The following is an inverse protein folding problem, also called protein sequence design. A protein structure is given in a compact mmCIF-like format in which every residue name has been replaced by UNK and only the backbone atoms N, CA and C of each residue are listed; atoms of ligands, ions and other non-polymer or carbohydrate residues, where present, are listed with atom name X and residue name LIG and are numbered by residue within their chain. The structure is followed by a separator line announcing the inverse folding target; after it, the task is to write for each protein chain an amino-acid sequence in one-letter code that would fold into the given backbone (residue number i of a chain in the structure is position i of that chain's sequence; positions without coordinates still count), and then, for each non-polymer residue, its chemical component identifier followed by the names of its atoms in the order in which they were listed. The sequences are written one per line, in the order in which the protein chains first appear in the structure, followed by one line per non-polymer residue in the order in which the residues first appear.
data_IF_084420763149
#
_entry.id   IF_084420763149
#
_cell.length_a   1.000
_cell.length_b   1.000
_cell.length_c   1.000
_cell.angle_alpha   90.00
_cell.angle_beta   90.00
_cell.angle_gamma   90.00
#
_symmetry.space_group_name_H-M   'P 1'
#
loop_
_entity.id
_entity.type
_entity.pdbx_description
1 polymer ?
#
# COMPACT_ATOMS: atom_id res chain seq x y z
N UNK A 1 -26.82 17.73 -49.82
CA UNK A 1 -25.54 18.62 -49.27
C UNK A 1 -25.51 18.83 -47.96
N UNK A 2 -24.39 18.17 -46.88
CA UNK A 2 -24.10 17.98 -45.60
C UNK A 2 -25.25 17.87 -44.44
N UNK A 3 -24.98 16.92 -44.12
CA UNK A 3 -25.41 16.29 -42.72
C UNK A 3 -24.74 17.26 -41.48
N UNK A 4 -25.26 17.40 -41.03
CA UNK A 4 -25.15 18.02 -39.66
C UNK A 4 -25.18 17.33 -38.36
N UNK A 5 -24.18 16.42 -37.99
CA UNK A 5 -24.63 15.28 -37.26
C UNK A 5 -24.37 16.50 -35.77
N UNK A 6 -24.78 16.82 -35.17
CA UNK A 6 -24.40 17.38 -33.88
C UNK A 6 -24.04 16.56 -33.06
N UNK A 7 -23.02 16.42 -32.66
CA UNK A 7 -22.53 15.59 -31.34
C UNK A 7 -22.36 16.81 -30.34
N UNK A 8 -23.21 16.62 -29.74
CA UNK A 8 -23.51 17.65 -28.04
C UNK A 8 -22.38 16.58 -27.29
N UNK A 9 -21.43 16.83 -26.86
CA UNK A 9 -20.27 16.64 -26.40
C UNK A 9 -20.81 16.12 -24.59
N UNK A 10 -20.89 14.49 -24.93
CA UNK A 10 -21.05 13.70 -23.74
C UNK A 10 -19.23 13.53 -22.88
N UNK A 11 -19.01 14.63 -22.82
CA UNK A 11 -17.72 14.46 -22.07
C UNK A 11 -18.26 14.72 -20.50
N UNK A 12 -18.42 13.56 -19.84
CA UNK A 12 -19.40 13.15 -18.77
C UNK A 12 -19.56 11.54 -18.38
N UNK A 13 -18.06 11.10 -19.18
CA UNK A 13 -18.00 9.92 -19.19
C UNK A 13 -16.37 9.59 -18.23
N UNK A 14 -16.91 8.75 -17.34
CA UNK A 14 -15.95 8.28 -16.76
C UNK A 14 -15.19 8.91 -15.25
N UNK A 15 -16.07 8.91 -14.44
CA UNK A 15 -16.04 9.55 -12.85
C UNK A 15 -16.75 8.51 -12.01
N UNK A 16 -17.12 7.88 -12.24
CA UNK A 16 -18.00 7.55 -11.32
C UNK A 16 -18.29 5.78 -11.15
N UNK A 17 -17.12 5.23 -11.74
CA UNK A 17 -16.37 3.50 -12.09
C UNK A 17 -15.24 3.56 -10.87
N UNK A 18 -15.31 4.13 -10.24
CA UNK A 18 -13.78 4.16 -9.66
C UNK A 18 -14.33 3.83 -7.77
N UNK A 19 -15.43 3.81 -7.16
CA UNK A 19 -15.27 3.74 -6.10
C UNK A 19 -15.53 2.41 -5.68
N UNK A 20 -14.52 1.39 -6.09
CA UNK A 20 -14.18 0.08 -6.24
C UNK A 20 -13.05 0.14 -5.27
N UNK A 21 -13.32 -0.97 -4.23
CA UNK A 21 -12.08 -1.61 -3.33
C UNK A 21 -10.70 -1.78 -3.97
N UNK A 22 -9.89 -1.13 -3.88
CA UNK A 22 -8.74 -0.91 -4.19
C UNK A 22 -8.15 -2.61 -3.63
N UNK A 23 -7.73 -4.14 -4.18
CA UNK A 23 -7.56 -4.74 -3.38
C UNK A 23 -5.64 -5.37 -4.17
N UNK A 24 -4.88 -4.88 -3.02
CA UNK A 24 -3.61 -4.80 -3.45
C UNK A 24 -3.03 -5.75 -2.80
N UNK A 25 -1.99 -6.89 -3.53
CA UNK A 25 -1.92 -8.44 -3.53
C UNK A 25 -0.40 -8.38 -3.81
N UNK A 26 0.14 -9.50 -2.60
CA UNK A 26 1.89 -9.74 -3.13
C UNK A 26 1.96 -10.42 -4.48
N UNK A 27 2.72 -10.99 -5.06
CA UNK A 27 2.41 -11.27 -6.54
C UNK A 27 2.74 -13.20 -6.45
N UNK A 28 3.12 -13.83 -4.89
CA UNK A 28 3.83 -14.84 -5.17
C UNK A 28 2.39 -15.98 -5.14
N UNK A 29 1.42 -16.14 -6.28
CA UNK A 29 0.65 -17.23 -6.56
C UNK A 29 1.80 -18.85 -6.81
N UNK A 30 1.17 -19.78 -6.92
CA UNK A 30 2.05 -20.69 -6.40
C UNK A 30 1.95 -21.27 -8.59
N UNK A 31 3.35 -21.16 -9.03
CA UNK A 31 3.22 -21.67 -10.48
C UNK A 31 3.22 -20.03 -10.97
N UNK A 32 3.74 -19.11 -10.45
CA UNK A 32 4.45 -17.82 -11.17
C UNK A 32 5.75 -17.60 -10.47
N UNK A 33 7.13 -17.90 -11.91
CA UNK A 33 8.47 -17.85 -10.95
C UNK A 33 8.91 -16.65 -11.02
N UNK A 34 8.39 -15.20 -11.45
CA UNK A 34 8.26 -14.16 -11.64
C UNK A 34 7.32 -12.69 -10.38
N UNK A 35 8.17 -12.40 -9.85
CA UNK A 35 7.29 -10.93 -9.28
C UNK A 35 6.58 -10.70 -10.28
N UNK A 36 5.39 -10.13 -9.95
CA UNK A 36 4.72 -9.17 -11.43
C UNK A 36 5.13 -7.56 -10.74
N UNK A 37 5.66 -7.07 -11.52
CA UNK A 37 6.45 -5.87 -11.58
C UNK A 37 5.94 -4.56 -10.63
N UNK A 38 4.90 -4.62 -10.03
CA UNK A 38 4.53 -4.15 -8.94
C UNK A 38 5.39 -3.45 -7.27
N UNK A 39 6.04 -4.44 -7.12
CA UNK A 39 6.80 -4.25 -5.72
C UNK A 39 8.41 -4.33 -6.22
N UNK A 40 8.77 -3.00 -5.40
CA UNK A 40 10.43 -2.94 -5.43
C UNK A 40 11.14 -3.75 -4.00
N UNK A 41 12.07 -4.45 -4.05
CA UNK A 41 12.66 -4.72 -2.36
C UNK A 41 13.91 -5.17 -2.66
N UNK A 42 14.99 -3.89 -2.72
CA UNK A 42 16.22 -3.33 -3.01
C UNK A 42 17.35 -4.68 -2.83
N UNK A 43 16.92 -5.03 -1.77
CA UNK A 43 17.35 -5.74 -0.31
C UNK A 43 16.61 -7.14 0.11
N UNK A 44 15.31 -6.98 -0.29
CA UNK A 44 15.04 -8.45 -0.26
C UNK A 44 15.23 -9.89 -1.15
N UNK A 45 15.53 -10.83 -0.79
CA UNK A 45 15.77 -12.14 -1.06
C UNK A 45 14.72 -13.29 -1.42
N UNK A 46 14.35 -13.31 -2.59
CA UNK A 46 13.07 -14.14 -3.29
C UNK A 46 13.83 -15.66 -2.52
N UNK A 47 13.01 -16.71 -2.21
CA UNK A 47 13.05 -17.55 -2.05
C UNK A 47 11.67 -18.72 -1.79
N UNK A 48 12.06 -19.99 -1.84
CA UNK A 48 10.93 -21.28 -1.89
C UNK A 48 10.86 -21.91 -0.77
N UNK A 49 10.35 -22.03 0.15
CA UNK A 49 10.00 -23.08 1.12
C UNK A 49 8.95 -23.72 1.47
N UNK A 50 8.61 -25.01 1.62
CA UNK A 50 7.56 -25.65 1.56
C UNK A 50 6.66 -25.89 -0.02
N UNK A 51 6.70 -25.35 -0.95
CA UNK A 51 6.61 -24.74 -2.34
C UNK A 51 5.49 -23.55 -1.88
N UNK A 52 6.22 -22.67 -1.24
CA UNK A 52 5.55 -21.44 -1.31
C UNK A 52 7.23 -20.45 -1.50
N UNK A 53 6.46 -19.67 -2.22
CA UNK A 53 7.60 -18.24 -2.56
C UNK A 53 7.41 -17.11 -1.51
N UNK A 54 8.49 -16.96 -0.75
CA UNK A 54 8.44 -16.02 0.07
C UNK A 54 9.94 -15.05 -0.03
N UNK A 55 9.07 -13.56 1.12
CA UNK A 55 10.64 -12.82 0.59
C UNK A 55 11.11 -12.07 1.83
N UNK A 56 12.20 -12.72 1.73
CA UNK A 56 13.42 -12.17 3.38
C UNK A 56 13.65 -10.68 3.03
N UNK A 57 13.60 -10.19 4.43
CA UNK A 57 14.04 -8.82 4.24
C UNK A 57 14.73 -8.38 5.02
N UNK A 58 16.29 -8.15 4.60
CA UNK A 58 17.60 -7.09 5.23
C UNK A 58 16.77 -6.44 6.92
N UNK A 59 17.60 -6.11 8.15
CA UNK A 59 17.41 -5.19 8.98
C UNK A 59 17.38 -4.05 8.37
N UNK A 60 16.28 -2.99 8.19
CA UNK A 60 16.64 -2.18 8.03
C UNK A 60 16.49 -1.70 6.25
N UNK A 61 15.87 -2.51 6.00
CA UNK A 61 15.44 -2.61 4.80
C UNK A 61 13.76 -2.82 4.35
N UNK A 62 13.34 -2.39 3.20
CA UNK A 62 11.75 -2.83 2.94
C UNK A 62 11.46 -3.51 1.77
N UNK A 63 10.48 -3.64 1.62
CA UNK A 63 9.99 -3.62 0.06
C UNK A 63 8.19 -3.10 0.44
N UNK A 64 8.35 -2.27 -1.27
CA UNK A 64 7.01 -1.35 -1.22
C UNK A 64 6.56 -1.67 -3.06
N UNK A 65 5.10 -1.37 -2.70
CA UNK A 65 4.66 -1.00 -4.33
C UNK A 65 5.60 -0.12 -4.93
N UNK A 66 5.51 -0.55 -6.10
CA UNK A 66 6.15 0.34 -7.27
C UNK A 66 5.26 1.69 -7.54
N UNK A 67 3.94 1.97 -7.55
CA UNK A 67 3.06 3.17 -7.47
C UNK A 67 2.47 3.46 -6.91
N UNK A 68 2.37 4.51 -6.70
CA UNK A 68 1.66 5.49 -5.88
C UNK A 68 0.02 5.13 -6.43
N UNK A 69 -1.51 4.93 -5.56
CA UNK A 69 -2.52 4.60 -5.10
C UNK A 69 -3.17 5.65 -5.14
N UNK A 70 -3.94 6.21 -5.64
CA UNK A 70 -5.32 7.21 -5.53
C UNK A 70 -6.19 6.73 -3.90
N UNK A 71 -5.82 7.88 -3.27
CA UNK A 71 -6.70 7.69 -1.94
C UNK A 71 -7.19 9.32 -1.22
N UNK A 72 -8.26 9.10 -0.43
CA UNK A 72 -8.74 10.44 0.01
C UNK A 72 -9.06 10.28 1.45
N UNK A 73 -8.84 11.96 2.02
CA UNK A 73 -8.77 11.55 3.44
C UNK A 73 -9.79 10.92 3.91
N UNK A 74 -10.00 10.12 4.81
CA UNK A 74 -11.30 9.34 5.40
C UNK A 74 -10.74 8.15 5.33
N UNK A 75 -10.16 7.83 4.32
CA UNK A 75 -10.35 6.30 3.26
C UNK A 75 -9.72 5.41 4.54
N UNK A 76 -9.96 4.13 4.47
CA UNK A 76 -8.96 3.33 5.30
C UNK A 76 -8.39 1.87 4.70
N UNK A 77 -7.10 1.99 4.67
CA UNK A 77 -6.25 0.47 4.04
C UNK A 77 -6.54 -0.64 5.13
N UNK A 78 -7.46 -1.20 4.95
CA UNK A 78 -7.20 -2.51 5.83
C UNK A 78 -6.40 -3.13 5.26
N UNK A 79 -5.37 -4.03 6.02
CA UNK A 79 -4.24 -5.37 5.55
C UNK A 79 -4.40 -6.30 6.21
N UNK A 80 -4.35 -7.67 6.13
CA UNK A 80 -3.35 -8.72 6.26
C UNK A 80 -2.36 -8.94 6.14
N UNK A 81 -1.31 -9.25 6.63
CA UNK A 81 0.16 -9.97 6.54
C UNK A 81 0.28 -10.89 7.06
N UNK A 82 0.56 -12.19 5.84
CA UNK A 82 1.44 -13.20 6.63
C UNK A 82 3.05 -13.07 6.74
N UNK A 83 3.56 -13.16 7.95
CA UNK A 83 4.86 -13.54 7.89
C UNK A 83 5.38 -14.33 9.02
N UNK A 84 6.92 -14.08 9.53
CA UNK A 84 7.60 -14.41 10.20
C UNK A 84 8.49 -13.46 10.63
N UNK A 85 9.09 -13.55 12.11
CA UNK A 85 10.14 -12.54 12.46
C UNK A 85 10.84 -12.95 13.70
N UNK A 86 11.72 -13.14 13.86
CA UNK A 86 12.15 -13.51 15.21
C UNK A 86 12.62 -12.53 16.65
N UNK A 87 12.44 -11.43 15.83
CA UNK A 87 12.62 -10.29 17.00
C UNK A 87 12.80 -9.26 16.02
N UNK A 88 12.17 -8.18 16.76
CA UNK A 88 12.45 -6.70 16.48
C UNK A 88 11.49 -6.10 15.48
N UNK A 89 11.59 -5.04 15.41
CA UNK A 89 9.70 -4.55 14.67
C UNK A 89 10.02 -4.54 13.23
N UNK A 90 8.76 -5.15 13.21
CA UNK A 90 8.22 -4.69 11.38
C UNK A 90 7.18 -3.63 11.71
N UNK A 91 7.12 -2.88 10.07
CA UNK A 91 6.20 -1.75 9.39
C UNK A 91 5.28 -1.95 8.85
N UNK A 92 3.69 -1.66 8.85
CA UNK A 92 3.33 -1.33 7.24
C UNK A 92 3.42 -0.18 7.20
N UNK A 93 3.59 0.83 6.06
CA UNK A 93 3.92 2.01 5.97
C UNK A 93 2.74 2.75 5.42
N UNK A 94 2.19 4.16 4.76
CA UNK A 94 1.65 4.22 3.85
C UNK A 94 2.19 5.84 4.07
N UNK A 95 2.89 6.05 2.78
CA UNK A 95 3.34 7.53 2.53
C UNK A 95 2.37 8.03 1.73
N UNK A 96 1.85 9.75 2.55
CA UNK A 96 0.99 10.12 1.50
C UNK A 96 1.19 11.32 1.01
N UNK A 97 0.97 11.50 -0.24
CA UNK A 97 0.77 12.64 -1.44
C UNK A 97 -0.41 13.36 -1.32
N UNK A 98 -0.05 14.53 -1.23
CA UNK A 98 -1.09 15.99 -1.92
C UNK A 98 -0.51 15.82 -3.64
N UNK A 99 -1.32 16.52 -4.50
CA UNK A 99 -0.73 17.19 -5.94
C UNK A 99 0.52 17.91 -6.00
N UNK A 100 0.53 18.36 -4.50
CA UNK A 100 1.40 20.03 -4.36
C UNK A 100 2.76 19.15 -3.62
N UNK A 101 2.88 17.84 -3.35
CA UNK A 101 3.86 17.31 -2.76
C UNK A 101 3.50 16.20 -1.34
N UNK A 102 4.99 15.72 -1.04
CA UNK A 102 4.52 14.60 0.29
C UNK A 102 3.45 15.43 1.67
N UNK A 103 2.90 14.63 2.26
CA UNK A 103 2.37 15.08 2.96
C UNK A 103 2.59 14.52 4.50
N UNK A 104 3.31 13.30 4.62
CA UNK A 104 3.73 12.86 5.57
C UNK A 104 3.54 10.98 5.69
N UNK A 105 3.62 10.47 6.43
CA UNK A 105 3.42 8.68 6.59
C UNK A 105 2.48 8.61 7.83
N UNK A 106 1.74 7.48 7.55
CA UNK A 106 0.79 6.60 8.64
C UNK A 106 1.67 5.04 8.83
N UNK A 107 1.74 4.78 9.85
CA UNK A 107 2.57 3.08 10.20
C UNK A 107 1.75 2.41 11.29
N UNK A 108 1.31 1.36 10.15
CA UNK A 108 0.82 0.33 11.15
C UNK A 108 2.62 -0.44 11.87
N UNK A 109 2.50 -0.64 13.30
CA UNK A 109 3.77 -1.49 13.76
C UNK A 109 3.08 -2.97 14.31
N UNK A 110 4.44 -4.01 13.89
CA UNK A 110 4.24 -4.98 14.22
C UNK A 110 5.54 -5.66 15.48
N UNK A 111 5.56 -5.20 16.56
CA UNK A 111 6.66 -5.55 17.23
C UNK A 111 7.08 -6.71 18.32
N UNK A 112 5.94 -7.68 17.81
CA UNK A 112 5.94 -9.16 18.82
C UNK A 112 6.69 -9.69 17.81
N UNK A 113 7.24 -10.70 18.67
CA UNK A 113 8.16 -12.00 17.93
C UNK A 113 7.42 -12.65 17.44
N UNK A 114 8.09 -13.60 16.23
CA UNK A 114 6.83 -15.25 16.07
C UNK A 114 7.92 -15.62 15.26
N UNK A 115 8.25 -16.57 16.20
CA UNK A 115 8.96 -17.78 14.97
C UNK A 115 8.72 -18.58 14.43
N UNK A 116 7.50 -18.29 14.28
CA UNK A 116 6.41 -18.95 12.92
C UNK A 116 5.70 -18.54 12.28
N UNK A 117 5.38 -18.61 11.14
CA UNK A 117 3.98 -18.04 10.44
C UNK A 117 2.85 -17.47 11.27
N UNK A 118 2.83 -16.58 11.00
CA UNK A 118 1.52 -15.63 11.76
C UNK A 118 0.82 -14.62 11.12
N UNK A 119 -0.68 -14.21 11.20
CA UNK A 119 -1.43 -13.41 10.60
C UNK A 119 -1.42 -12.50 11.19
N UNK A 120 -1.14 -10.96 10.40
CA UNK A 120 -1.20 -10.08 11.36
C UNK A 120 -2.33 -8.82 10.36
N UNK A 121 -3.81 -8.63 11.72
CA UNK A 121 -4.58 -7.50 10.56
C UNK A 121 -4.12 -6.05 11.40
N UNK A 122 -4.57 -4.83 10.05
CA UNK A 122 -4.66 -3.58 10.85
C UNK A 122 -4.80 -2.77 9.92
N UNK A 123 -5.15 -1.77 9.92
CA UNK A 123 -5.83 -0.36 9.80
C UNK A 123 -5.20 0.68 9.42
N UNK A 124 -5.29 1.35 8.35
CA UNK A 124 -4.84 2.16 8.24
C UNK A 124 -5.34 3.58 7.67
N UNK A 125 -5.18 4.77 8.56
CA UNK A 125 -6.68 5.73 7.67
C UNK A 125 -5.52 6.97 6.97
N UNK A 126 -6.00 7.40 5.97
CA UNK A 126 -5.68 8.41 5.14
C UNK A 126 -6.09 9.70 5.88
N UNK A 127 -5.15 10.55 6.08
CA UNK A 127 -5.43 11.81 6.30
C UNK A 127 -4.59 13.05 5.78
N UNK A 128 -5.50 14.19 5.84
CA UNK A 128 -4.71 15.29 5.05
C UNK A 128 -3.91 15.77 6.12
N UNK A 129 -2.80 16.79 5.58
CA UNK A 129 -2.10 17.85 6.43
C UNK A 129 -2.39 17.95 7.65
N UNK A 130 -2.16 18.66 8.92
CA UNK A 130 -2.78 18.93 10.19
C UNK A 130 -2.57 20.41 9.88
N UNK A 131 -1.00 20.64 9.81
CA UNK A 131 -0.73 22.08 9.77
C UNK A 131 -0.13 22.34 8.17
N UNK A 132 -0.53 23.66 7.82
CA UNK A 132 -0.22 24.22 6.66
C UNK A 132 1.62 23.89 6.69
N UNK A 133 2.26 23.61 4.80
CA UNK A 133 3.20 24.06 5.31
C UNK A 133 4.07 25.34 5.29
N UNK A 134 5.49 26.07 4.61
CA UNK A 134 6.18 26.42 5.26
C UNK A 134 5.47 27.78 4.09
N UNK A 135 4.50 27.59 3.31
CA UNK A 135 4.26 28.62 2.08
C UNK A 135 2.70 28.40 2.54
N UNK A 136 2.18 28.16 3.97
CA UNK A 136 0.54 28.07 3.92
C UNK A 136 -0.18 27.39 3.22
N UNK A 137 0.91 26.45 2.59
CA UNK A 137 -0.77 25.40 2.14
C UNK A 137 -1.17 24.04 2.84
N UNK A 138 -2.78 24.00 3.16
CA UNK A 138 -2.73 22.74 4.10
C UNK A 138 -3.20 21.96 2.27
N UNK A 139 -2.29 20.88 2.80
CA UNK A 139 -1.96 19.96 1.55
C UNK A 139 -3.28 18.50 1.65
N UNK A 140 -3.95 18.06 0.86
CA UNK A 140 -4.97 17.11 0.89
C UNK A 140 -4.30 16.26 0.16
N UNK A 141 -4.81 14.88 0.98
CA UNK A 141 -4.21 13.55 0.20
C UNK A 141 -4.93 13.00 -1.16
N UNK A 142 -4.03 12.93 -1.83
CA UNK A 142 -4.94 12.61 -2.93
C UNK A 142 -4.36 11.26 -3.24
N UNK A 143 -3.27 10.68 -2.98
CA UNK A 143 -2.30 9.51 -3.56
C UNK A 143 -1.68 9.28 -2.08
N UNK A 144 -1.41 7.73 -2.32
CA UNK A 144 -0.63 7.49 -1.20
C UNK A 144 0.59 5.88 -1.70
N UNK A 145 1.79 6.13 -0.88
CA UNK A 145 2.75 4.84 -1.01
C UNK A 145 2.40 3.26 -0.41
N UNK A 146 2.29 2.46 -0.20
CA UNK A 146 2.16 1.40 0.24
C UNK A 146 3.47 0.28 0.41
N UNK A 147 4.14 0.33 1.51
CA UNK A 147 5.38 -0.62 1.68
C UNK A 147 5.30 -1.38 3.14
N UNK A 148 6.36 -1.93 3.15
CA UNK A 148 6.59 -3.29 4.62
C UNK A 148 8.00 -2.71 4.85
N UNK A 149 8.35 -2.26 6.12
CA UNK A 149 9.71 -2.21 6.32
C UNK A 149 9.95 -2.97 7.86
N UNK A 150 11.23 -3.55 7.37
CA UNK A 150 11.98 -4.72 8.60
C UNK A 150 13.10 -3.48 8.98
N UNK A 151 12.53 -3.09 10.57
CA UNK A 151 13.66 -2.09 11.04
C UNK A 151 15.13 -2.20 11.44
N UNK A 152 16.24 -1.77 11.38
CA UNK A 152 17.09 -1.93 11.73
C UNK A 152 17.59 -3.32 13.32
N UNK A 153 16.70 -3.44 13.91
CA UNK A 153 16.54 -4.09 15.42
C UNK A 153 15.79 -5.42 14.82
N UNK A 154 15.64 -5.95 13.39
CA UNK A 154 14.36 -6.87 13.07
C UNK A 154 15.08 -7.84 12.86
N UNK A 155 14.79 -9.15 12.96
CA UNK A 155 15.78 -10.36 12.75
C UNK A 155 14.80 -11.23 11.99
N UNK A 156 15.49 -12.12 10.84
CA UNK A 156 15.12 -13.16 10.19
C UNK A 156 13.49 -12.30 9.67
N UNK A 157 13.35 -11.62 9.06
CA UNK A 157 12.06 -11.16 8.71
C UNK A 157 11.44 -11.94 7.42
N UNK A 158 10.29 -12.76 7.71
CA UNK A 158 9.98 -13.28 6.16
C UNK A 158 8.53 -13.43 5.82
N UNK A 159 8.21 -12.41 5.13
CA UNK A 159 7.06 -12.26 4.21
C UNK A 159 6.47 -13.68 3.10
N UNK A 160 5.51 -14.57 3.70
CA UNK A 160 4.70 -14.99 2.83
C UNK A 160 3.69 -14.26 1.78
N UNK A 161 3.03 -13.63 2.17
CA UNK A 161 1.74 -12.56 1.73
C UNK A 161 1.22 -11.06 2.00
N UNK A 162 0.92 -10.23 1.68
CA UNK A 162 -0.04 -9.71 2.35
C UNK A 162 -0.85 -9.40 1.32
N UNK A 163 -2.20 -8.63 1.88
CA UNK A 163 -3.53 -8.00 1.39
C UNK A 163 -3.79 -7.00 1.90
N UNK A 164 -4.17 -6.02 1.25
CA UNK A 164 -4.68 -4.57 1.48
C UNK A 164 -6.06 -4.43 0.51
N UNK A 165 -6.53 -3.53 1.38
CA UNK A 165 -8.22 -3.36 0.83
C UNK A 165 -7.93 -1.56 1.12
N UNK A 166 -8.17 -1.04 0.22
CA UNK A 166 -9.13 0.45 0.13
C UNK A 166 -10.18 0.44 0.75
N UNK A 167 -10.79 1.12 1.93
CA UNK A 167 -12.11 1.29 1.72
C UNK A 167 -12.64 2.75 1.73
N UNK A 168 -13.01 3.47 0.96
CA UNK A 168 -13.38 4.68 0.64
C UNK A 168 -13.79 5.37 2.42
N UNK A 169 -14.05 6.31 2.60
CA UNK A 169 -14.52 7.07 3.61
C UNK A 169 -16.41 6.79 3.19
N UNK A 170 -17.13 5.77 3.48
CA UNK A 170 -18.14 6.18 3.72
C UNK A 170 -18.83 7.46 3.72
N UNK A 171 -19.56 8.14 2.50
CA UNK A 171 -20.41 9.02 2.51
C UNK A 171 -21.43 8.74 3.88
N UNK A 172 -20.93 9.48 4.52
CA UNK A 172 -22.06 9.61 5.66
C UNK A 172 -23.25 10.42 5.01
N UNK A 173 -24.45 10.40 5.23
CA UNK A 173 -25.31 11.04 4.69
C UNK A 173 -25.54 12.20 5.41
#
# INVERSE_FOLDING_TARGET
MKTILTIITAFLALQTLWAGELNLRMPFKPGRLSPIAWWDAPKGRLFEEEGKFLVALEPGSGMRFKHNFTGNAGDVIEFTLTMRCESGPVSIRLGQYAREGWIGERAAFITEAIASFAVYQGEILLENAVEPDKDGVLRKVSEFSFSIHAHPGAKQVVIENIKAVLRPKEEQP
#
